data_IF_605094781806
#
_entry.id   IF_605094781806
#
_cell.length_a   1.000
_cell.length_b   1.000
_cell.length_c   1.000
_cell.angle_alpha   90.00
_cell.angle_beta   90.00
_cell.angle_gamma   90.00
#
_symmetry.space_group_name_H-M   'P 1'
#
loop_
_entity.id
_entity.type
_entity.pdbx_description
1 polymer ?
#
# COMPACT_ATOMS: atom_id res chain seq x y z
N UNK A 1 -7.19 -8.53 50.25
CA UNK A 1 -6.16 -8.17 49.31
C UNK A 1 -6.67 -10.09 48.76
N UNK A 2 -6.77 -10.61 49.77
CA UNK A 2 -7.38 -12.16 48.79
C UNK A 2 -8.12 -12.18 47.65
N UNK A 3 -8.93 -11.68 47.17
CA UNK A 3 -9.79 -11.53 46.50
C UNK A 3 -8.97 -11.15 45.14
N UNK A 4 -8.12 -10.01 45.38
CA UNK A 4 -7.97 -9.51 44.38
C UNK A 4 -6.54 -10.32 43.72
N UNK A 5 -5.53 -11.12 44.78
CA UNK A 5 -4.71 -12.39 43.96
C UNK A 5 -5.34 -13.41 43.39
N UNK A 6 -6.66 -13.62 43.90
CA UNK A 6 -7.64 -14.65 43.27
C UNK A 6 -8.18 -14.40 41.67
N UNK A 7 -8.10 -12.56 41.47
CA UNK A 7 -8.42 -12.07 39.87
C UNK A 7 -7.01 -11.97 39.24
N UNK A 8 -6.05 -11.44 39.90
CA UNK A 8 -4.92 -11.39 39.06
C UNK A 8 -4.40 -13.26 38.79
N UNK A 9 -4.58 -13.65 39.66
CA UNK A 9 -4.33 -15.57 39.34
C UNK A 9 -5.16 -16.12 38.26
N UNK A 10 -6.49 -15.96 38.18
CA UNK A 10 -7.25 -16.18 36.75
C UNK A 10 -7.18 -15.20 35.77
N UNK A 11 -6.92 -14.16 35.99
CA UNK A 11 -6.89 -13.12 34.96
C UNK A 11 -5.44 -13.77 34.12
N UNK A 12 -4.17 -14.08 34.72
CA UNK A 12 -2.73 -14.78 34.31
C UNK A 12 -3.10 -16.18 33.50
N UNK A 13 -3.90 -17.28 34.45
CA UNK A 13 -3.93 -18.17 34.11
C UNK A 13 -5.01 -18.18 32.52
N UNK A 14 -5.87 -17.15 32.39
CA UNK A 14 -6.50 -17.22 31.35
C UNK A 14 -5.55 -16.32 30.10
N UNK A 15 -4.99 -15.70 30.44
CA UNK A 15 -3.65 -15.19 29.61
C UNK A 15 -2.52 -15.80 29.25
N UNK A 16 -2.18 -17.11 29.61
CA UNK A 16 -0.74 -17.87 29.64
C UNK A 16 -1.43 -18.92 28.82
N UNK A 17 -2.74 -19.00 28.28
CA UNK A 17 -2.97 -20.29 27.35
C UNK A 17 -3.58 -20.14 26.16
N UNK A 18 -3.69 -20.40 24.81
CA UNK A 18 -3.92 -20.37 23.95
C UNK A 18 -6.14 -20.78 23.97
N UNK A 19 -6.74 -20.97 22.88
CA UNK A 19 -8.16 -20.60 22.93
C UNK A 19 -8.77 -22.57 22.72
N UNK A 20 -7.51 -23.42 21.81
CA UNK A 20 -8.03 -24.13 21.12
C UNK A 20 -6.19 -25.00 20.40
N UNK A 21 -6.00 -26.78 20.63
CA UNK A 21 -5.09 -26.64 20.07
C UNK A 21 -5.20 -26.37 18.07
N UNK A 22 -6.17 -25.57 18.27
CA UNK A 22 -6.38 -25.37 16.03
C UNK A 22 -5.19 -24.33 15.87
N UNK A 23 -4.24 -24.86 14.89
CA UNK A 23 -3.39 -24.04 14.02
C UNK A 23 -3.60 -23.41 12.95
N UNK A 24 -5.33 -23.98 12.44
CA UNK A 24 -5.36 -22.96 11.36
C UNK A 24 -5.17 -21.65 11.75
N UNK A 25 -4.81 -20.81 10.82
CA UNK A 25 -4.58 -19.21 10.37
C UNK A 25 -6.23 -18.72 10.08
N UNK A 26 -6.14 -18.03 10.79
CA UNK A 26 -7.48 -16.76 10.38
C UNK A 26 -6.78 -15.71 10.00
N UNK A 27 -7.35 -14.30 9.46
CA UNK A 27 -6.99 -13.40 9.16
C UNK A 27 -8.01 -12.88 10.42
N UNK A 28 -7.59 -11.56 10.99
CA UNK A 28 -8.21 -10.84 12.17
C UNK A 28 -7.60 -9.63 11.87
N UNK A 29 -9.48 -8.75 11.24
CA UNK A 29 -9.19 -7.54 11.20
C UNK A 29 -9.07 -6.54 12.39
N UNK A 30 -7.99 -5.47 12.62
CA UNK A 30 -8.21 -4.06 13.21
C UNK A 30 -8.79 -3.37 12.11
N UNK A 31 -9.81 -2.90 12.44
CA UNK A 31 -10.34 -1.88 11.37
C UNK A 31 -9.62 -0.14 12.18
N UNK A 32 -9.80 0.27 11.64
CA UNK A 32 -10.10 1.82 11.95
C UNK A 32 -10.38 2.49 12.88
N UNK A 33 -10.03 2.93 14.36
CA UNK A 33 -11.17 3.47 15.59
C UNK A 33 -11.34 2.23 16.23
N UNK A 34 -10.72 1.07 16.21
CA UNK A 34 -10.98 -0.14 17.17
C UNK A 34 -10.16 0.35 18.54
N UNK A 35 -10.79 0.76 19.64
CA UNK A 35 -10.31 0.34 20.78
C UNK A 35 -9.48 -1.08 21.39
N UNK A 36 -8.64 -1.09 22.02
CA UNK A 36 -8.14 -2.14 22.88
C UNK A 36 -10.03 -2.80 23.52
N UNK A 37 -10.73 -2.19 23.75
CA UNK A 37 -11.96 -2.98 24.54
C UNK A 37 -12.65 -3.68 23.06
N UNK A 38 -13.11 -3.36 22.21
CA UNK A 38 -13.49 -3.43 20.77
C UNK A 38 -12.92 -4.47 20.29
N UNK A 39 -11.30 -4.11 20.24
CA UNK A 39 -10.59 -5.43 19.88
C UNK A 39 -10.06 -6.87 20.42
N UNK A 40 -10.40 -6.68 22.08
CA UNK A 40 -10.38 -7.85 22.78
C UNK A 40 -11.54 -9.02 22.82
N UNK A 41 -12.95 -7.93 22.43
CA UNK A 41 -14.09 -8.60 22.56
C UNK A 41 -14.22 -9.02 21.49
N UNK A 42 -13.80 -8.63 20.17
CA UNK A 42 -13.89 -9.19 18.77
C UNK A 42 -12.90 -10.54 18.35
N UNK A 43 -11.54 -10.55 19.53
CA UNK A 43 -11.15 -11.91 19.21
C UNK A 43 -11.44 -12.70 20.37
N UNK A 44 -11.95 -12.40 21.29
CA UNK A 44 -13.16 -13.61 21.93
C UNK A 44 -14.22 -14.54 21.68
N UNK A 45 -14.62 -13.24 20.91
CA UNK A 45 -15.96 -13.37 19.65
C UNK A 45 -15.88 -14.41 18.52
N UNK A 46 -14.20 -14.09 17.89
CA UNK A 46 -13.64 -15.06 16.99
C UNK A 46 -13.49 -16.34 17.20
N UNK A 47 -13.36 -16.74 18.90
CA UNK A 47 -12.91 -17.80 19.50
C UNK A 47 -11.22 -17.73 18.88
N UNK A 48 -10.58 -16.34 18.78
CA UNK A 48 -9.28 -16.39 19.14
C UNK A 48 -8.44 -16.80 20.56
N UNK A 49 -9.27 -15.84 21.29
CA UNK A 49 -8.64 -16.07 22.91
C UNK A 49 -9.75 -16.33 23.99
N UNK A 50 -9.60 -17.18 24.68
CA UNK A 50 -10.52 -17.20 26.06
C UNK A 50 -11.44 -15.82 26.60
N UNK A 51 -10.64 -15.06 26.72
CA UNK A 51 -11.26 -13.90 27.44
C UNK A 51 -10.46 -12.71 27.18
N UNK A 52 -11.56 -11.33 26.66
CA UNK A 52 -11.02 -10.46 26.39
C UNK A 52 -10.83 -9.20 27.52
N UNK A 53 -11.27 -9.73 28.75
CA UNK A 53 -10.73 -9.33 30.04
C UNK A 53 -9.33 -9.60 30.51
N UNK A 54 -9.40 -10.87 30.40
CA UNK A 54 -7.52 -11.28 30.33
C UNK A 54 -6.22 -10.28 29.10
N UNK A 55 -7.16 -10.67 28.17
CA UNK A 55 -6.34 -10.03 26.70
C UNK A 55 -6.02 -8.60 27.56
N UNK A 56 -7.11 -7.89 27.82
CA UNK A 56 -6.73 -6.07 27.87
C UNK A 56 -5.92 -6.47 29.25
N UNK A 57 -6.48 -6.79 30.15
CA UNK A 57 -5.13 -6.66 31.71
C UNK A 57 -3.68 -7.07 30.72
N UNK A 58 -3.72 -8.17 30.08
CA UNK A 58 -1.71 -8.27 29.52
C UNK A 58 -1.24 -6.80 28.74
N UNK A 59 -2.33 -6.60 27.76
CA UNK A 59 -2.33 -5.16 27.40
C UNK A 59 -1.92 -4.02 27.75
N UNK A 60 -2.14 -3.79 28.85
CA UNK A 60 -2.22 -2.84 29.97
C UNK A 60 -0.49 -2.73 30.75
N UNK A 61 -0.88 -3.96 31.33
CA UNK A 61 0.80 -4.43 31.92
C UNK A 61 1.94 -4.45 31.09
N UNK A 62 1.75 -4.31 29.36
CA UNK A 62 2.54 -4.05 28.67
C UNK A 62 2.70 -3.56 28.27
N UNK A 63 2.13 -2.32 28.62
CA UNK A 63 1.85 -1.03 28.14
C UNK A 63 1.26 -0.65 26.63
N UNK A 64 1.23 -1.64 26.04
CA UNK A 64 0.68 -1.93 24.38
C UNK A 64 -0.44 -1.25 23.96
N UNK A 65 -1.21 -0.77 25.11
CA UNK A 65 -2.72 -0.73 24.89
C UNK A 65 -3.26 0.64 23.30
N UNK A 66 -1.90 1.44 23.16
CA UNK A 66 -1.81 2.44 22.66
C UNK A 66 -1.30 2.04 21.56
N UNK A 67 -0.67 0.70 20.91
CA UNK A 67 0.49 0.50 20.22
C UNK A 67 -0.26 -0.49 19.16
N UNK A 68 -1.68 -1.07 19.33
CA UNK A 68 -2.16 -1.48 18.53
C UNK A 68 -2.80 -0.95 17.24
N UNK A 69 -1.68 -1.62 16.33
CA UNK A 69 -1.78 -0.60 14.78
C UNK A 69 -3.55 -1.48 13.93
N UNK A 70 -3.91 -0.54 13.27
CA UNK A 70 -4.72 -0.79 12.01
C UNK A 70 -4.36 -2.05 11.16
N UNK A 71 -5.01 -3.24 10.65
CA UNK A 71 -4.25 -3.74 9.59
C UNK A 71 -5.05 -5.68 9.92
N UNK A 72 -4.48 -6.18 9.06
CA UNK A 72 -5.27 -7.33 9.00
C UNK A 72 -3.91 -8.23 9.62
N UNK A 73 -4.16 -9.41 10.54
CA UNK A 73 -3.00 -10.49 11.21
C UNK A 73 -3.48 -11.25 10.74
N UNK A 74 -2.56 -12.37 10.81
CA UNK A 74 -2.52 -14.27 10.76
C UNK A 74 -2.25 -14.27 12.37
N UNK A 75 -3.59 -14.71 12.33
CA UNK A 75 -3.62 -15.40 13.88
C UNK A 75 -4.23 -16.84 13.93
N UNK A 76 -4.28 -17.64 15.16
CA UNK A 76 -4.61 -19.23 15.33
C UNK A 76 -5.26 -19.48 16.45
N UNK A 77 -6.30 -19.56 16.53
CA UNK A 77 -6.82 -20.11 18.13
C UNK A 77 -5.55 -20.93 19.05
N UNK A 78 -5.25 -21.68 18.57
CA UNK A 78 -3.07 -21.99 19.08
C UNK A 78 -2.29 -20.92 19.41
N UNK A 79 -2.27 -19.97 19.22
CA UNK A 79 -1.63 -18.80 19.44
C UNK A 79 -2.00 -18.28 21.12
N UNK A 80 -0.59 -18.21 21.69
CA UNK A 80 -1.17 -17.17 23.03
C UNK A 80 -1.72 -15.70 23.15
N UNK A 81 -2.36 -15.97 24.07
CA UNK A 81 -3.06 -14.41 23.91
C UNK A 81 -1.60 -13.58 23.88
N UNK A 82 -0.63 -13.50 24.45
CA UNK A 82 0.59 -12.40 24.45
C UNK A 82 0.97 -12.09 22.73
N UNK A 83 0.99 -13.70 22.30
CA UNK A 83 1.52 -13.72 21.10
C UNK A 83 0.89 -12.78 20.20
N UNK A 84 -0.64 -12.99 20.15
CA UNK A 84 -1.72 -11.82 19.55
C UNK A 84 -1.70 -10.72 19.59
N UNK A 85 -1.55 -10.74 21.00
CA UNK A 85 -0.90 -9.22 21.51
C UNK A 85 0.48 -8.52 20.66
N UNK A 86 1.36 -9.30 21.03
CA UNK A 86 2.58 -8.49 20.02
C UNK A 86 2.28 -8.98 18.48
N UNK A 87 1.42 -9.43 17.51
CA UNK A 87 1.53 -9.60 16.56
C UNK A 87 0.72 -8.28 16.08
N UNK A 88 -0.37 -7.87 16.81
CA UNK A 88 -1.29 -6.71 16.39
C UNK A 88 -0.58 -5.61 16.82
N UNK A 89 1.11 -5.52 17.74
CA UNK A 89 1.33 -4.21 18.31
C UNK A 89 2.61 -3.91 17.44
N UNK A 90 2.87 -5.20 16.95
CA UNK A 90 4.60 -5.30 15.93
C UNK A 90 4.28 -3.97 14.60
N UNK A 91 3.01 -3.74 13.69
CA UNK A 91 3.06 -3.32 12.54
C UNK A 91 2.99 -4.55 11.14
N UNK A 92 3.45 -5.48 11.48
CA UNK A 92 3.40 -6.75 10.67
C UNK A 92 2.25 -7.05 10.44
N UNK A 93 1.33 -6.34 9.04
CA UNK A 93 0.26 -6.65 8.50
C UNK A 93 0.15 -7.50 7.64
N UNK A 94 -0.78 -8.44 7.38
CA UNK A 94 -0.88 -9.04 5.79
C UNK A 94 -0.89 -7.85 4.86
N UNK A 95 0.17 -8.16 3.84
CA UNK A 95 0.15 -7.84 2.81
C UNK A 95 -0.03 -8.13 1.15
N UNK A 96 -0.91 -7.20 0.58
CA UNK A 96 -1.22 -7.95 -0.73
C UNK A 96 -0.63 -7.75 -1.67
N UNK A 97 0.00 -8.47 -3.07
CA UNK A 97 0.54 -7.89 -3.68
C UNK A 97 -0.74 -7.41 -4.61
N UNK A 98 -0.07 -6.36 -5.88
CA UNK A 98 -1.18 -5.94 -6.61
C UNK A 98 0.16 -5.24 -8.00
N UNK A 99 0.24 -5.98 -9.09
CA UNK A 99 1.37 -5.66 -9.78
C UNK A 99 0.40 -4.15 -11.06
N UNK A 100 0.74 -3.33 -10.89
CA UNK A 100 0.84 -2.10 -11.73
C UNK A 100 1.24 -3.06 -13.01
N UNK A 101 0.49 -2.94 -14.31
CA UNK A 101 0.74 -2.92 -15.46
C UNK A 101 1.56 -1.47 -16.61
N UNK A 102 2.45 -1.84 -17.01
CA UNK A 102 3.21 -0.65 -17.67
C UNK A 102 1.83 -0.02 -19.20
N UNK A 103 2.26 1.27 -19.48
CA UNK A 103 0.64 1.91 -19.90
C UNK A 103 -0.67 2.42 -19.11
N UNK A 104 -1.10 1.48 -18.13
CA UNK A 104 -2.03 1.95 -17.54
C UNK A 104 -2.41 3.59 -17.40
N UNK A 105 -3.34 4.15 -17.46
CA UNK A 105 -3.82 5.22 -16.60
C UNK A 105 -3.96 5.60 -15.26
N UNK A 106 -3.73 5.98 -14.64
CA UNK A 106 -4.33 6.75 -13.51
C UNK A 106 -6.04 5.87 -12.77
N UNK A 107 -6.68 6.13 -13.70
CA UNK A 107 -8.11 5.21 -13.40
C UNK A 107 -8.05 3.98 -13.65
N UNK A 108 -7.64 3.62 -14.66
CA UNK A 108 -7.30 2.00 -14.55
C UNK A 108 -6.51 1.33 -13.35
N UNK A 109 -5.63 2.52 -12.97
CA UNK A 109 -4.98 1.54 -11.78
C UNK A 109 -6.13 2.31 -10.48
N UNK A 110 -7.14 3.26 -10.43
CA UNK A 110 -7.77 3.43 -9.37
C UNK A 110 -8.88 1.92 -9.85
N UNK A 111 -9.64 1.51 -10.82
CA UNK A 111 -10.51 0.77 -10.78
C UNK A 111 -9.34 -1.03 -10.65
N UNK A 112 -8.00 -0.98 -10.23
CA UNK A 112 -7.27 -2.52 -10.02
C UNK A 112 -7.70 -1.98 -8.53
N UNK A 113 -7.13 -1.23 -8.11
CA UNK A 113 -7.11 -1.45 -6.41
C UNK A 113 -8.16 -0.91 -5.63
N UNK A 114 -9.38 -0.49 -6.56
CA UNK A 114 -10.82 -0.81 -5.81
C UNK A 114 -11.19 -2.73 -5.79
N UNK A 115 -11.09 -3.26 -7.27
CA UNK A 115 -11.27 -4.47 -7.57
C UNK A 115 -10.19 -5.36 -6.33
N UNK A 116 -9.41 -5.04 -6.44
CA UNK A 116 -8.54 -6.15 -4.85
C UNK A 116 -8.75 -5.41 -3.78
N UNK A 117 -9.98 -4.02 -3.50
CA UNK A 117 -10.42 -4.27 -2.29
C UNK A 117 -9.16 -3.44 -1.06
N UNK A 118 -8.29 -2.32 -2.23
CA UNK A 118 -7.27 -1.98 -1.66
C UNK A 118 -7.10 -0.19 -1.04
N UNK A 119 -8.09 0.33 -2.26
CA UNK A 119 -8.17 1.21 -1.91
C UNK A 119 -9.91 1.87 -2.59
N UNK A 120 -10.61 2.57 -2.28
CA UNK A 120 -11.75 3.40 -2.76
C UNK A 120 -10.85 4.23 -3.48
N UNK A 121 -11.71 4.04 -5.06
CA UNK A 121 -11.52 4.35 -6.60
C UNK A 121 -11.47 6.15 -6.24
N UNK A 122 -12.81 6.53 -5.60
CA UNK A 122 -13.08 7.88 -5.50
C UNK A 122 -11.94 8.65 -5.15
N UNK A 123 -11.63 8.29 -3.69
CA UNK A 123 -10.64 8.83 -2.82
C UNK A 123 -9.16 8.58 -2.93
N UNK A 124 -8.50 7.39 -3.73
CA UNK A 124 -7.48 7.46 -4.62
C UNK A 124 -7.21 8.63 -5.98
N UNK A 125 -8.28 8.35 -6.86
CA UNK A 125 -8.40 9.69 -7.39
C UNK A 125 -8.51 10.77 -7.05
N UNK A 126 -8.46 11.61 -5.60
CA UNK A 126 -8.58 12.43 -5.28
C UNK A 126 -6.77 12.22 -4.84
N UNK A 127 -6.84 11.95 -4.38
CA UNK A 127 -4.82 11.60 -3.75
C UNK A 127 -3.71 11.98 -4.86
N UNK A 128 -4.52 11.52 -6.35
CA UNK A 128 -3.64 11.32 -7.23
C UNK A 128 -3.71 13.26 -7.75
N UNK A 129 -4.20 13.72 -7.23
CA UNK A 129 -4.31 15.31 -7.67
C UNK A 129 -3.22 16.59 -6.74
N UNK A 130 -2.84 15.65 -5.54
CA UNK A 130 -1.29 16.23 -5.29
C UNK A 130 -0.35 16.06 -6.30
N UNK A 131 -0.26 17.17 -6.38
CA UNK A 131 1.25 17.66 -7.32
C UNK A 131 2.34 18.23 -6.87
N UNK A 132 2.29 18.46 -5.50
CA UNK A 132 3.50 18.27 -4.58
C UNK A 132 4.29 17.17 -4.15
N UNK A 133 3.74 16.18 -4.41
CA UNK A 133 4.58 14.75 -4.37
C UNK A 133 5.31 15.10 -5.60
N UNK A 134 5.40 15.74 -6.32
CA UNK A 134 6.77 16.27 -7.45
C UNK A 134 6.95 17.47 -7.64
N UNK A 135 7.93 17.75 -7.40
CA UNK A 135 8.78 19.08 -6.89
C UNK A 135 9.81 19.28 -7.78
N UNK A 136 10.66 18.50 -8.26
CA UNK A 136 11.98 18.48 -8.96
C UNK A 136 10.90 18.85 -10.71
N UNK A 137 10.05 18.48 -11.25
CA UNK A 137 9.51 19.24 -11.88
C UNK A 137 7.93 19.51 -12.30
N UNK A 138 7.99 21.04 -12.73
CA UNK A 138 6.36 21.29 -13.05
C UNK A 138 5.62 20.65 -13.55
N UNK A 139 4.93 19.96 -13.14
CA UNK A 139 3.55 18.79 -13.95
C UNK A 139 2.39 19.27 -13.83
N UNK A 140 1.40 18.96 -14.56
CA UNK A 140 0.23 19.56 -14.49
C UNK A 140 -0.81 18.34 -14.18
N UNK A 141 -0.50 17.37 -13.94
CA UNK A 141 -1.10 16.52 -13.13
C UNK A 141 0.13 14.62 -13.02
N UNK A 142 -0.33 14.22 -12.07
CA UNK A 142 0.42 12.59 -11.61
C UNK A 142 0.29 11.65 -12.68
N UNK A 143 -0.44 11.81 -14.28
CA UNK A 143 -0.61 11.18 -15.09
C UNK A 143 0.65 10.42 -15.53
N UNK A 144 0.98 9.46 -15.66
CA UNK A 144 2.43 8.87 -15.88
C UNK A 144 3.42 8.70 -14.94
N UNK A 145 3.36 9.06 -13.60
CA UNK A 145 4.39 9.37 -12.75
C UNK A 145 4.16 8.01 -11.47
N UNK A 146 2.91 7.33 -11.79
CA UNK A 146 2.64 6.58 -10.99
C UNK A 146 3.23 4.83 -11.20
N UNK A 147 4.30 4.84 -11.00
CA UNK A 147 4.97 3.67 -11.29
C UNK A 147 4.93 2.37 -11.71
N UNK A 148 4.96 1.49 -12.79
CA UNK A 148 4.30 0.26 -12.76
C UNK A 148 5.27 -0.49 -11.97
N UNK A 149 4.67 -1.25 -11.11
CA UNK A 149 5.49 -2.07 -10.39
C UNK A 149 4.53 -3.70 -9.43
N UNK A 150 5.16 -4.07 -9.06
CA UNK A 150 4.47 -5.58 -8.27
C UNK A 150 4.32 -4.27 -6.84
N UNK A 151 3.51 -3.84 -6.24
CA UNK A 151 3.00 -3.35 -4.68
C UNK A 151 2.41 -3.93 -3.65
N UNK A 152 2.76 -3.97 -2.25
CA UNK A 152 2.45 -4.65 -1.51
C UNK A 152 1.87 -4.23 -0.24
N UNK A 153 0.56 -3.85 -0.37
CA UNK A 153 0.05 -3.09 0.48
C UNK A 153 -0.81 -3.77 1.11
N UNK A 154 -0.97 -3.57 3.07
CA UNK A 154 -2.28 -3.75 3.72
C UNK A 154 -3.91 -3.11 3.18
N UNK A 155 -4.44 -4.34 3.87
CA UNK A 155 -5.96 -3.71 3.35
C UNK A 155 -6.39 -2.24 3.95
N UNK A 156 -5.97 -1.51 4.72
CA UNK A 156 -6.49 -0.46 5.54
C UNK A 156 -5.17 0.41 5.24
N UNK A 157 -4.19 0.29 4.14
CA UNK A 157 -3.31 1.50 4.07
C UNK A 157 -3.62 2.64 3.25
N UNK A 158 -3.52 3.85 3.81
CA UNK A 158 -4.56 5.04 2.95
C UNK A 158 -3.59 5.23 2.02
N UNK A 159 -4.63 5.71 0.97
CA UNK A 159 -4.78 5.97 -0.64
C UNK A 159 -3.63 7.06 -0.71
N UNK A 160 -3.35 8.02 0.00
CA UNK A 160 -2.57 9.07 0.60
C UNK A 160 -0.91 8.48 0.36
N UNK A 161 -1.12 7.51 1.00
CA UNK A 161 0.52 6.61 0.82
C UNK A 161 0.69 5.63 -0.07
N UNK A 162 -0.34 5.06 -0.46
CA UNK A 162 -0.26 4.15 -1.40
C UNK A 162 0.21 5.04 -3.15
N UNK A 163 -0.70 6.41 -3.26
CA UNK A 163 0.00 7.18 -4.32
C UNK A 163 1.11 7.92 -3.98
N UNK A 164 1.86 8.14 -3.03
CA UNK A 164 2.88 8.76 -2.34
C UNK A 164 3.92 7.35 -2.89
N UNK A 165 3.67 6.19 -2.11
CA UNK A 165 4.62 5.31 -2.59
C UNK A 165 4.86 4.59 -3.35
N UNK A 166 4.13 4.78 -4.81
CA UNK A 166 4.52 5.03 -6.69
C UNK A 166 5.08 5.47 -7.13
N UNK A 167 4.83 7.38 -6.79
CA UNK A 167 5.11 8.50 -6.88
C UNK A 167 6.50 8.73 -6.48
N UNK A 168 7.32 8.22 -5.34
CA UNK A 168 8.34 7.72 -4.87
C UNK A 168 9.30 6.83 -5.49
N UNK A 169 8.51 5.70 -5.73
CA UNK A 169 9.32 4.58 -6.56
C UNK A 169 9.32 5.63 -8.26
N UNK A 170 9.06 6.08 -8.76
CA UNK A 170 8.93 6.93 -10.02
C UNK A 170 10.31 7.77 -9.98
N UNK A 171 10.32 8.41 -9.03
CA UNK A 171 11.26 9.09 -8.53
C UNK A 171 12.63 8.45 -8.18
N UNK A 172 12.49 7.04 -7.29
CA UNK A 172 14.01 6.80 -7.28
C UNK A 172 14.70 6.00 -8.67
N UNK A 173 13.46 5.45 -9.25
CA UNK A 173 13.79 5.26 -10.71
C UNK A 173 14.31 5.33 -12.32
N UNK A 174 13.44 7.10 -12.10
CA UNK A 174 13.08 7.86 -13.13
C UNK A 174 13.62 9.30 -13.04
N UNK A 175 13.75 9.68 -11.49
CA UNK A 175 14.26 11.10 -11.41
C UNK A 175 15.64 11.11 -11.39
N UNK A 176 16.61 10.47 -12.19
CA UNK A 176 17.79 10.13 -12.21
C UNK A 176 18.61 11.31 -12.82
N UNK A 177 19.66 12.05 -11.92
CA UNK A 177 20.43 13.36 -12.84
C UNK A 177 20.43 12.83 -13.64
N UNK A 178 21.27 11.77 -14.36
CA UNK A 178 21.58 11.46 -15.63
C UNK A 178 20.37 11.65 -17.23
N UNK A 179 19.43 10.97 -16.55
CA UNK A 179 18.04 11.16 -17.60
C UNK A 179 17.54 13.01 -17.32
N UNK A 180 17.60 13.82 -16.13
CA UNK A 180 17.34 15.10 -16.62
C UNK A 180 18.85 15.69 -17.16
N UNK A 181 19.62 15.59 -16.96
CA UNK A 181 20.62 16.29 -17.71
C UNK A 181 20.43 15.70 -19.62
N UNK A 182 20.11 14.72 -19.70
CA UNK A 182 20.16 14.40 -21.07
C UNK A 182 18.70 14.53 -21.81
N UNK A 183 17.95 14.52 -20.95
CA UNK A 183 16.89 15.46 -21.27
C UNK A 183 17.09 16.84 -21.95
N UNK A 184 17.28 17.59 -21.07
CA UNK A 184 18.03 18.87 -21.64
C UNK A 184 19.22 19.18 -22.87
N UNK A 185 20.13 18.15 -22.87
CA UNK A 185 21.09 17.87 -24.17
C UNK A 185 20.07 17.64 -25.31
N UNK A 186 19.06 16.87 -25.03
CA UNK A 186 17.95 16.43 -26.09
C UNK A 186 16.94 18.03 -26.43
N UNK A 187 16.98 18.82 -25.57
CA UNK A 187 15.97 20.46 -26.21
C UNK A 187 14.49 19.79 -25.40
N UNK A 188 14.40 18.51 -24.68
CA UNK A 188 13.03 18.64 -24.25
C UNK A 188 12.97 18.69 -22.44
N UNK A 189 11.53 19.27 -22.03
CA UNK A 189 11.34 19.01 -20.39
C UNK A 189 11.48 17.29 -20.38
N UNK A 190 11.37 17.33 -19.09
CA UNK A 190 11.12 16.25 -18.59
C UNK A 190 9.62 15.58 -18.94
N UNK A 191 8.56 17.03 -18.60
CA UNK A 191 7.27 16.27 -19.02
C UNK A 191 7.11 15.62 -20.32
N UNK A 192 7.63 16.39 -21.55
CA UNK A 192 7.56 15.79 -22.74
C UNK A 192 8.23 14.63 -22.59
N UNK A 193 9.30 14.54 -22.38
CA UNK A 193 9.84 12.82 -21.88
C UNK A 193 8.79 11.76 -21.71
N UNK A 194 8.25 12.01 -20.41
CA UNK A 194 7.28 11.04 -19.91
C UNK A 194 6.20 10.84 -21.19
N UNK A 195 5.86 11.86 -21.46
CA UNK A 195 4.78 12.21 -22.54
C UNK A 195 4.93 11.28 -23.69
N UNK A 196 6.44 11.32 -24.09
CA UNK A 196 6.77 11.02 -25.19
C UNK A 196 6.91 9.36 -25.04
N UNK A 197 7.25 8.67 -23.70
CA UNK A 197 7.60 7.61 -23.18
C UNK A 197 6.20 6.69 -23.26
N UNK A 198 5.25 7.86 -22.70
CA UNK A 198 3.68 7.14 -22.91
C UNK A 198 3.16 6.81 -24.09
N UNK A 199 3.28 7.67 -25.43
CA UNK A 199 2.71 7.44 -26.30
C UNK A 199 3.72 6.35 -27.20
N UNK A 200 5.19 6.17 -26.69
CA UNK A 200 5.73 4.74 -27.42
C UNK A 200 4.93 3.38 -26.72
N UNK A 201 4.58 3.94 -25.17
CA UNK A 201 3.72 2.24 -24.87
C UNK A 201 2.53 2.15 -25.63
N UNK A 202 2.14 3.03 -25.74
CA UNK A 202 0.61 3.01 -25.79
C UNK A 202 0.93 2.54 -27.44
N UNK A 203 1.88 2.55 -28.35
CA UNK A 203 2.18 2.33 -29.35
C UNK A 203 2.47 0.76 -29.72
N UNK A 204 3.40 0.20 -29.01
CA UNK A 204 3.52 -0.92 -28.51
C UNK A 204 4.21 -1.35 -27.44
N UNK A 205 4.10 -2.77 -26.68
CA UNK A 205 4.20 -3.04 -25.90
C UNK A 205 5.28 -4.06 -25.99
N UNK A 206 5.85 -4.10 -27.37
CA UNK A 206 7.17 -5.25 -27.47
C UNK A 206 8.34 -4.51 -27.62
N UNK A 207 9.10 -4.87 -26.42
CA UNK A 207 10.25 -3.92 -26.32
C UNK A 207 11.75 -3.96 -27.62
N UNK A 208 11.07 -4.75 -28.56
CA UNK A 208 11.99 -5.17 -29.91
C UNK A 208 11.93 -4.02 -31.06
N UNK A 209 10.23 -3.41 -30.73
CA UNK A 209 9.82 -2.26 -31.66
C UNK A 209 9.97 -0.82 -30.95
N UNK A 210 9.83 -0.72 -29.82
CA UNK A 210 9.90 0.64 -28.89
C UNK A 210 11.08 1.10 -29.42
N UNK A 211 12.60 0.86 -30.12
CA UNK A 211 13.63 1.85 -30.16
C UNK A 211 13.10 2.38 -31.62
N UNK A 212 12.54 1.37 -32.79
CA UNK A 212 12.11 1.87 -33.86
C UNK A 212 10.88 2.78 -33.68
N UNK A 213 10.12 2.71 -32.98
CA UNK A 213 9.02 3.89 -32.91
C UNK A 213 9.59 4.93 -32.10
N UNK A 214 10.42 4.86 -31.16
CA UNK A 214 11.26 6.47 -30.48
C UNK A 214 11.69 7.14 -31.85
N UNK A 215 12.46 6.02 -32.68
CA UNK A 215 13.27 6.86 -33.67
C UNK A 215 12.27 7.51 -35.06
N UNK A 216 10.90 7.23 -34.91
CA UNK A 216 10.07 7.76 -35.96
C UNK A 216 9.77 9.20 -35.00
N UNK A 217 9.01 9.10 -33.77
CA UNK A 217 8.74 10.39 -33.13
C UNK A 217 9.79 11.10 -33.27
N UNK A 218 10.41 11.10 -32.69
CA UNK A 218 12.08 11.89 -32.74
C UNK A 218 12.37 12.40 -33.93
N UNK A 219 12.45 11.89 -34.75
CA UNK A 219 12.35 12.48 -36.45
C UNK A 219 11.43 13.01 -36.94
N UNK A 220 10.14 12.92 -36.75
CA UNK A 220 8.86 13.60 -36.55
C UNK A 220 9.05 15.03 -35.76
N UNK A 221 9.28 14.71 -34.92
CA UNK A 221 9.68 16.49 -33.80
C UNK A 221 10.44 17.44 -34.44
N UNK A 222 11.92 16.56 -34.89
CA UNK A 222 12.92 17.31 -35.31
C UNK A 222 12.65 18.02 -36.56
N UNK A 223 11.41 17.33 -37.65
CA UNK A 223 10.80 18.30 -38.63
C UNK A 223 9.80 19.19 -38.43
N UNK A 224 9.50 19.31 -37.18
CA UNK A 224 8.12 20.34 -36.59
C UNK A 224 6.63 19.00 -36.95
N UNK A 225 7.00 18.17 -37.36
CA UNK A 225 5.55 17.29 -37.91
C UNK A 225 4.94 16.97 -36.36
N UNK A 226 3.45 16.93 -36.91
CA UNK A 226 2.39 16.21 -35.90
C UNK A 226 2.55 14.77 -36.06
N UNK A 227 3.11 14.35 -34.18
CA UNK A 227 2.98 13.16 -34.23
C UNK A 227 1.89 11.99 -34.93
N UNK A 228 0.88 12.54 -35.31
CA UNK A 228 -0.33 11.54 -35.91
C UNK A 228 -0.52 10.30 -35.17
N UNK A 229 -0.33 9.94 -33.99
CA UNK A 229 -0.78 8.85 -32.98
C UNK A 229 -2.48 9.29 -32.81
N UNK A 230 -3.27 7.81 -33.20
CA UNK A 230 -4.64 8.05 -32.59
C UNK A 230 -5.33 8.36 -31.27
N UNK A 231 -6.16 9.52 -31.27
CA UNK A 231 -6.16 10.22 -30.35
C UNK A 231 -6.38 9.83 -28.54
N UNK A 232 -5.53 10.07 -28.02
CA UNK A 232 -5.57 9.74 -26.62
C UNK A 232 -6.64 10.49 -25.53
#
# INVERSE_FOLDING_TARGET
>A
MALVWIIVGLLYFQASRPMSDNTELQVFEVVPGMTLKRVSQELSRQNLIRSASAFQAIALIQDKQKLIMVGEYNVSPSMLPIDILQRITSGKTVLYPVTIPEGYRITEIADLMEKHNLADKDIFLQQTKNMELITEVPVDSLEGYLFPETYHFGKFTPEATIVKKMVETFKEKVLKQEFLKRAKEMGFSYHEIITLASLIEKETGKDSERKQISSVFHNRLKKNMRLQTDPT
#
